data_IF_482484254621
#
_entry.id   IF_482484254621
#
_cell.length_a   1.000
_cell.length_b   1.000
_cell.length_c   1.000
_cell.angle_alpha   90.00
_cell.angle_beta   90.00
_cell.angle_gamma   90.00
#
_symmetry.space_group_name_H-M   'P 1'
#
loop_
_entity.id
_entity.type
_entity.pdbx_description
1 polymer ?
#
# COMPACT_ATOMS: atom_id res chain seq x y z
N UNK A 1 -9.94 -1.46 -87.85
CA UNK A 1 -10.52 -1.25 -88.88
C UNK A 1 -11.58 0.05 -88.92
N UNK A 2 -11.41 0.72 -90.14
CA UNK A 2 -12.50 2.01 -90.41
C UNK A 2 -12.53 2.85 -89.26
N UNK A 3 -12.25 4.44 -90.20
CA UNK A 3 -12.69 5.17 -90.10
C UNK A 3 -13.75 6.41 -89.39
N UNK A 4 -14.08 7.50 -89.14
CA UNK A 4 -13.53 8.66 -90.11
C UNK A 4 -13.69 9.96 -89.00
N UNK A 5 -12.81 11.30 -89.49
CA UNK A 5 -12.68 12.11 -89.83
C UNK A 5 -14.02 12.88 -89.31
N UNK A 6 -13.18 14.22 -88.69
CA UNK A 6 -14.00 15.28 -89.09
C UNK A 6 -13.54 16.09 -87.97
N UNK A 7 -12.27 17.11 -88.29
CA UNK A 7 -11.85 18.64 -88.29
C UNK A 7 -13.14 19.18 -88.50
N UNK A 8 -12.57 20.47 -87.45
CA UNK A 8 -12.98 21.95 -87.78
C UNK A 8 -12.27 22.58 -86.51
N UNK A 9 -10.88 23.31 -87.14
CA UNK A 9 -10.25 24.29 -86.32
C UNK A 9 -11.46 25.47 -86.44
N UNK A 10 -11.55 26.00 -85.32
CA UNK A 10 -12.14 27.79 -85.61
C UNK A 10 -11.05 28.40 -83.86
N UNK A 11 -10.07 28.95 -84.07
CA UNK A 11 -9.99 30.48 -83.49
C UNK A 11 -9.38 30.38 -81.92
N UNK A 12 -8.74 31.27 -81.67
CA UNK A 12 -8.20 31.88 -80.65
C UNK A 12 -9.05 33.24 -80.47
N UNK A 13 -9.31 33.11 -79.08
CA UNK A 13 -10.03 34.20 -78.62
C UNK A 13 -8.88 34.41 -77.14
N UNK A 14 -7.86 35.34 -77.09
CA UNK A 14 -7.58 35.56 -75.36
C UNK A 14 -8.27 36.40 -75.00
N UNK A 15 -8.82 36.04 -74.16
CA UNK A 15 -9.10 36.76 -73.09
C UNK A 15 -8.82 36.60 -71.57
N UNK A 16 -7.92 37.74 -71.10
CA UNK A 16 -7.71 38.07 -69.99
C UNK A 16 -8.85 37.38 -69.06
N UNK A 17 -9.04 37.02 -67.77
CA UNK A 17 -9.96 37.48 -67.03
C UNK A 17 -10.35 36.11 -65.82
N UNK A 18 -9.70 37.10 -64.47
CA UNK A 18 -10.20 36.71 -63.45
C UNK A 18 -9.49 35.63 -62.79
N UNK A 19 -8.95 35.47 -62.08
CA UNK A 19 -8.93 34.62 -60.50
C UNK A 19 -10.13 34.47 -60.15
N UNK A 20 -10.52 33.26 -60.26
CA UNK A 20 -11.69 32.38 -59.94
C UNK A 20 -10.94 31.63 -58.45
N UNK A 21 -10.71 32.17 -57.88
CA UNK A 21 -11.09 31.52 -56.51
C UNK A 21 -11.86 30.61 -56.25
N UNK A 22 -11.71 28.80 -56.47
CA UNK A 22 -13.17 28.47 -56.30
C UNK A 22 -13.03 28.37 -54.35
N UNK A 23 -14.41 28.81 -54.48
CA UNK A 23 -15.08 28.76 -52.87
C UNK A 23 -15.32 27.87 -52.48
N UNK A 24 -14.16 27.60 -51.39
CA UNK A 24 -14.91 25.72 -50.80
C UNK A 24 -16.00 25.67 -50.36
N UNK A 25 -17.12 25.01 -51.19
CA UNK A 25 -18.32 24.74 -50.58
C UNK A 25 -17.91 23.79 -49.21
N UNK A 26 -18.73 24.30 -48.64
CA UNK A 26 -19.11 23.42 -46.97
C UNK A 26 -19.02 22.27 -47.48
N UNK A 27 -18.90 20.81 -48.29
CA UNK A 27 -18.51 19.70 -48.05
C UNK A 27 -17.79 19.03 -47.10
N UNK A 28 -18.08 18.00 -46.67
CA UNK A 28 -17.09 17.15 -45.91
C UNK A 28 -15.78 17.01 -46.62
N UNK A 29 -15.23 17.00 -47.47
CA UNK A 29 -13.70 17.18 -47.90
C UNK A 29 -13.22 18.96 -48.81
N UNK A 30 -12.55 18.89 -48.92
CA UNK A 30 -12.27 20.24 -49.87
C UNK A 30 -10.66 19.30 -50.72
N UNK A 31 -11.16 19.81 -52.18
CA UNK A 31 -10.08 19.37 -53.05
C UNK A 31 -9.05 19.93 -53.28
N UNK A 32 -7.56 20.50 -53.60
CA UNK A 32 -7.02 20.55 -53.82
C UNK A 32 -6.11 20.43 -55.02
N UNK A 33 -5.76 21.42 -55.96
CA UNK A 33 -4.48 20.71 -57.00
C UNK A 33 -3.26 20.66 -56.92
N UNK A 34 -2.41 19.85 -56.91
CA UNK A 34 -0.96 19.47 -56.25
C UNK A 34 -0.50 21.02 -56.60
N UNK A 35 -0.81 21.57 -57.12
CA UNK A 35 0.53 22.95 -57.75
C UNK A 35 -0.15 23.69 -56.06
N UNK A 36 -1.24 23.88 -55.90
CA UNK A 36 -1.85 24.20 -54.61
C UNK A 36 -0.94 23.91 -53.16
N UNK A 37 -0.93 22.99 -53.01
CA UNK A 37 -0.56 21.67 -52.27
C UNK A 37 0.85 21.99 -52.22
N UNK A 38 1.78 22.01 -52.71
CA UNK A 38 3.43 22.18 -53.00
C UNK A 38 3.59 23.65 -52.52
N UNK A 39 2.98 24.79 -53.51
CA UNK A 39 2.59 25.82 -53.11
C UNK A 39 2.88 26.35 -51.84
N UNK A 40 1.73 25.36 -51.03
CA UNK A 40 1.34 25.51 -49.48
C UNK A 40 2.00 25.05 -48.35
N UNK A 41 2.98 24.23 -49.27
CA UNK A 41 4.31 23.41 -48.14
C UNK A 41 3.15 22.06 -47.19
N UNK A 42 2.23 21.18 -47.94
CA UNK A 42 1.68 20.51 -46.68
C UNK A 42 2.27 19.33 -46.65
N UNK A 43 2.61 18.89 -45.75
CA UNK A 43 2.96 17.55 -45.25
C UNK A 43 2.56 16.97 -44.40
N UNK A 44 2.28 15.44 -45.45
CA UNK A 44 1.19 14.28 -44.63
C UNK A 44 2.49 13.68 -44.20
N UNK A 45 1.52 13.31 -43.15
CA UNK A 45 2.20 12.02 -42.25
C UNK A 45 1.26 10.73 -42.14
N UNK A 46 1.72 9.62 -42.02
CA UNK A 46 0.42 8.29 -41.69
C UNK A 46 0.23 8.25 -40.44
N UNK A 47 -1.04 8.03 -39.93
CA UNK A 47 -1.29 8.07 -38.44
C UNK A 47 -1.41 6.76 -38.08
N UNK A 48 -0.47 6.34 -36.86
CA UNK A 48 -0.29 5.05 -36.21
C UNK A 48 -0.65 5.39 -34.98
N UNK A 49 -0.84 3.73 -34.52
CA UNK A 49 -1.54 3.82 -33.43
C UNK A 49 -0.49 3.47 -32.56
N UNK A 50 -0.29 4.39 -31.43
CA UNK A 50 1.13 4.49 -30.63
C UNK A 50 0.19 4.59 -29.14
N UNK A 51 1.10 3.26 -27.78
CA UNK A 51 0.38 3.56 -26.99
C UNK A 51 1.87 4.90 -26.27
N UNK A 52 0.84 5.69 -25.93
CA UNK A 52 1.58 7.06 -24.98
C UNK A 52 1.45 7.02 -23.70
N UNK A 53 2.59 6.74 -22.99
CA UNK A 53 2.74 6.69 -21.70
C UNK A 53 2.73 8.21 -21.05
N UNK A 54 1.58 8.30 -20.58
CA UNK A 54 2.16 10.00 -19.66
C UNK A 54 2.13 9.71 -18.49
N UNK A 55 3.27 10.42 -17.87
CA UNK A 55 4.18 10.74 -16.84
C UNK A 55 3.94 11.69 -16.17
N UNK A 56 2.90 11.65 -14.51
CA UNK A 56 2.69 12.64 -13.55
C UNK A 56 3.39 12.31 -12.97
N UNK A 57 3.95 13.85 -12.99
CA UNK A 57 5.06 13.87 -11.31
C UNK A 57 3.65 13.98 -9.89
N UNK A 58 3.85 13.34 -9.02
CA UNK A 58 3.27 13.38 -7.56
C UNK A 58 3.87 13.53 -6.96
N UNK A 59 3.45 14.54 -5.88
CA UNK A 59 3.92 14.67 -4.46
C UNK A 59 3.78 13.88 -3.35
N UNK A 60 4.69 13.00 -2.63
CA UNK A 60 4.57 11.54 -1.79
C UNK A 60 4.79 12.08 -0.40
N UNK A 61 4.18 11.63 0.66
CA UNK A 61 4.56 11.72 2.09
C UNK A 61 5.08 10.21 2.45
N UNK A 62 6.41 10.46 3.06
CA UNK A 62 6.86 9.53 3.81
C UNK A 62 6.15 9.21 5.11
N UNK A 63 5.35 8.44 5.06
CA UNK A 63 4.48 7.63 6.25
C UNK A 63 5.22 6.37 6.94
N UNK A 64 4.91 6.47 8.02
CA UNK A 64 5.25 4.73 9.15
C UNK A 64 4.32 4.19 8.09
N UNK A 65 4.91 2.78 7.85
CA UNK A 65 4.05 1.62 7.69
C UNK A 65 3.06 1.61 8.37
N UNK A 66 1.58 0.84 7.57
CA UNK A 66 0.69 0.54 8.74
C UNK A 66 0.79 -0.69 9.54
N UNK A 67 0.82 -0.83 10.90
CA UNK A 67 0.98 -1.51 11.42
C UNK A 67 2.85 -1.35 12.41
N UNK A 68 2.93 -0.36 11.67
CA UNK A 68 4.85 -0.22 11.95
C UNK A 68 4.55 0.76 14.03
N UNK A 69 3.44 0.66 14.28
CA UNK A 69 3.29 1.18 15.44
C UNK A 69 2.52 0.39 16.52
N UNK A 70 3.04 0.16 17.84
CA UNK A 70 2.94 -0.77 18.84
C UNK A 70 2.44 0.10 19.94
N UNK A 71 1.74 -0.42 20.63
CA UNK A 71 0.97 -0.05 22.37
C UNK A 71 1.66 -0.44 23.18
N UNK A 72 2.53 -0.94 24.02
CA UNK A 72 3.02 -1.47 25.24
C UNK A 72 2.16 -0.67 26.07
N UNK A 73 1.36 -1.95 26.97
CA UNK A 73 0.68 -1.77 28.28
C UNK A 73 1.43 -2.65 29.29
N UNK A 74 0.71 -2.40 30.62
CA UNK A 74 1.55 -3.05 31.82
C UNK A 74 0.40 -4.57 31.66
N UNK A 75 0.90 -5.58 32.31
CA UNK A 75 -0.15 -6.52 32.39
C UNK A 75 -0.39 -6.81 34.18
N UNK A 76 0.62 -5.81 34.66
CA UNK A 76 0.39 -5.98 36.10
C UNK A 76 0.51 -3.92 36.63
N UNK A 77 -0.65 -4.36 37.55
CA UNK A 77 -0.37 -2.80 38.66
C UNK A 77 1.10 -2.86 39.09
N UNK A 78 1.43 -1.81 39.28
CA UNK A 78 2.38 -1.17 39.88
C UNK A 78 2.99 0.44 39.99
N UNK A 79 4.60 0.42 40.37
CA UNK A 79 5.21 1.90 40.56
C UNK A 79 6.11 1.15 39.67
N UNK A 80 6.33 2.82 38.51
CA UNK A 80 7.56 2.77 38.13
C UNK A 80 8.21 2.75 38.95
N UNK A 81 9.37 2.39 38.71
CA UNK A 81 10.89 2.28 39.47
C UNK A 81 11.52 3.64 38.36
N UNK A 82 11.79 2.98 36.90
CA UNK A 82 12.57 3.79 36.49
C UNK A 82 12.37 3.19 35.21
N UNK A 83 12.36 4.43 34.20
CA UNK A 83 12.28 4.82 32.51
C UNK A 83 13.66 4.87 32.21
N UNK A 84 13.58 3.75 31.10
CA UNK A 84 14.85 4.08 30.33
C UNK A 84 15.02 4.19 29.23
N UNK A 85 14.05 4.61 28.51
CA UNK A 85 13.84 4.98 27.00
C UNK A 85 12.94 6.91 26.83
N UNK A 86 13.55 7.20 26.12
CA UNK A 86 13.11 8.84 26.26
C UNK A 86 12.15 8.73 24.43
N UNK A 87 10.89 9.74 24.49
CA UNK A 87 10.47 9.73 23.61
C UNK A 87 11.11 9.91 22.05
N UNK A 88 11.52 9.52 21.05
CA UNK A 88 12.12 9.78 19.96
C UNK A 88 13.77 8.87 19.75
N UNK A 89 14.03 7.85 20.83
CA UNK A 89 14.83 7.12 20.90
C UNK A 89 14.27 6.17 19.84
N UNK A 90 15.32 5.22 19.63
CA UNK A 90 15.53 4.30 18.63
C UNK A 90 15.94 3.12 19.49
N UNK A 91 14.61 2.19 19.93
CA UNK A 91 14.72 0.80 20.55
C UNK A 91 14.61 -0.32 19.17
N UNK A 92 15.25 -1.77 19.84
CA UNK A 92 15.29 -2.94 19.29
C UNK A 92 14.16 -3.92 20.00
N UNK A 93 14.23 -4.79 19.46
CA UNK A 93 13.11 -5.97 20.03
C UNK A 93 13.59 -6.47 20.95
N UNK A 94 12.94 -6.54 22.25
CA UNK A 94 13.37 -7.00 23.49
C UNK A 94 14.24 -6.34 24.23
N UNK A 95 14.22 -4.97 23.77
CA UNK A 95 14.87 -4.22 24.47
C UNK A 95 13.90 -3.06 26.21
N UNK A 96 14.63 -3.30 26.95
CA UNK A 96 13.89 -3.00 28.31
C UNK A 96 13.55 -1.61 28.02
N UNK A 97 12.09 -1.27 28.20
CA UNK A 97 11.90 0.66 28.02
C UNK A 97 11.70 0.86 29.50
N UNK A 98 10.96 0.24 30.64
CA UNK A 98 11.04 0.49 31.79
C UNK A 98 10.81 -0.41 32.77
N UNK A 99 11.06 -0.19 34.12
CA UNK A 99 11.04 -0.92 35.06
C UNK A 99 9.54 -0.56 36.38
N UNK A 100 8.87 -2.09 36.55
CA UNK A 100 7.58 -2.04 37.40
C UNK A 100 8.23 -1.87 38.62
N UNK A 101 7.60 -2.17 39.82
CA UNK A 101 7.51 -2.68 41.03
C UNK A 101 5.83 -3.17 41.40
N UNK A 102 5.47 -4.68 41.13
CA UNK A 102 4.56 -4.66 41.87
C UNK A 102 3.93 -5.25 42.81
N UNK A 103 3.80 -4.54 43.79
CA UNK A 103 3.74 -5.11 45.10
C UNK A 103 2.41 -6.25 44.97
N UNK A 104 1.56 -6.25 44.36
CA UNK A 104 0.74 -7.54 43.81
C UNK A 104 1.47 -8.69 43.75
N UNK A 105 2.38 -8.83 42.89
CA UNK A 105 3.10 -9.81 42.80
C UNK A 105 3.84 -10.23 43.66
N UNK A 106 4.69 -9.58 44.94
CA UNK A 106 4.95 -10.00 45.47
C UNK A 106 4.05 -10.51 47.10
N UNK A 107 3.21 -9.84 47.15
CA UNK A 107 2.18 -10.32 48.00
C UNK A 107 1.41 -12.09 47.68
N UNK A 108 0.96 -12.10 46.06
CA UNK A 108 0.83 -13.55 45.56
C UNK A 108 1.99 -13.68 45.24
N UNK A 109 2.75 -14.17 45.19
CA UNK A 109 4.22 -14.84 45.37
C UNK A 109 4.53 -15.32 46.91
N UNK A 110 4.51 -14.58 48.15
CA UNK A 110 4.46 -14.59 49.41
C UNK A 110 3.21 -15.80 49.75
N UNK A 111 1.97 -15.30 49.16
CA UNK A 111 0.82 -16.62 49.58
C UNK A 111 0.92 -17.58 49.35
N UNK A 112 1.50 -17.89 47.56
CA UNK A 112 1.99 -19.30 47.23
C UNK A 112 2.90 -19.69 47.62
N UNK A 113 3.79 -19.47 48.62
CA UNK A 113 4.70 -19.57 49.31
C UNK A 113 4.41 -20.73 50.55
N UNK A 114 3.29 -19.87 51.47
CA UNK A 114 3.14 -20.17 52.55
C UNK A 114 2.33 -21.14 52.32
N UNK A 115 1.47 -21.22 51.28
CA UNK A 115 0.18 -22.47 50.95
C UNK A 115 0.98 -23.55 50.57
N UNK A 116 2.16 -23.70 49.69
CA UNK A 116 2.53 -24.30 49.22
C UNK A 116 3.23 -25.38 50.68
N UNK A 117 3.77 -24.47 51.36
CA UNK A 117 4.78 -24.91 52.91
C UNK A 117 3.53 -25.74 53.41
N UNK A 118 1.81 -25.01 53.90
CA UNK A 118 1.14 -25.85 54.35
C UNK A 118 0.38 -26.89 53.81
N UNK A 119 0.60 -27.27 52.15
CA UNK A 119 -0.05 -28.49 52.01
C UNK A 119 1.01 -28.90 51.98
N UNK A 120 2.97 -29.04 51.50
CA UNK A 120 3.33 -29.89 51.84
C UNK A 120 3.20 -30.96 53.96
N UNK A 121 3.11 -30.17 54.79
CA UNK A 121 2.51 -30.37 55.98
C UNK A 121 1.70 -31.07 55.90
N UNK A 122 0.73 -31.00 55.45
CA UNK A 122 -0.98 -31.31 55.47
C UNK A 122 -0.60 -32.96 54.76
N UNK A 123 0.40 -33.13 53.60
CA UNK A 123 0.54 -34.34 52.77
C UNK A 123 1.23 -35.30 54.20
N UNK A 124 2.45 -34.87 54.51
CA UNK A 124 3.40 -35.02 54.96
C UNK A 124 3.02 -36.03 56.48
N UNK A 125 1.70 -34.88 56.96
CA UNK A 125 0.75 -35.75 58.10
C UNK A 125 -0.49 -36.85 57.56
N UNK A 126 -1.02 -36.24 56.57
CA UNK A 126 -1.82 -37.53 56.02
C UNK A 126 -0.71 -39.22 55.85
N UNK A 127 0.41 -38.94 55.21
CA UNK A 127 1.28 -39.73 55.26
C UNK A 127 1.60 -40.80 56.42
N UNK A 128 1.92 -39.74 56.90
CA UNK A 128 2.00 -40.43 58.56
C UNK A 128 0.92 -40.96 59.05
N UNK A 129 -0.14 -40.60 58.80
CA UNK A 129 -1.04 -41.07 59.84
C UNK A 129 -1.79 -42.05 58.59
N UNK A 130 -1.67 -42.69 57.85
CA UNK A 130 -1.63 -43.74 56.78
C UNK A 130 -0.84 -44.57 57.05
N UNK A 131 0.50 -44.77 57.50
CA UNK A 131 1.28 -45.85 57.98
C UNK A 131 0.74 -45.98 59.26
N UNK A 132 0.71 -45.14 60.14
CA UNK A 132 0.45 -45.60 61.51
C UNK A 132 -1.55 -46.39 61.84
N UNK A 133 -2.14 -46.34 60.60
CA UNK A 133 -3.02 -47.09 60.47
C UNK A 133 -2.62 -47.98 59.90
N UNK A 134 -2.39 -48.64 59.10
CA UNK A 134 -1.19 -49.58 58.51
C UNK A 134 -0.67 -50.95 59.39
N UNK A 135 -0.04 -50.07 60.65
CA UNK A 135 0.57 -50.90 61.61
C UNK A 135 -0.22 -51.44 62.91
N UNK A 136 -1.40 -51.13 62.63
CA UNK A 136 -3.00 -51.48 63.48
C UNK A 136 -2.76 -50.67 65.09
N UNK A 137 -1.86 -49.44 64.70
CA UNK A 137 -1.40 -48.51 65.84
C UNK A 137 -2.57 -47.63 66.43
N UNK A 138 -3.57 -48.11 66.44
CA UNK A 138 -4.63 -47.10 67.10
C UNK A 138 -4.37 -47.14 68.06
N UNK A 139 -3.89 -45.68 68.81
CA UNK A 139 -4.22 -44.97 70.12
C UNK A 139 -6.19 -44.85 70.20
N UNK A 140 -6.52 -45.95 70.86
CA UNK A 140 -8.14 -46.57 70.56
C UNK A 140 -8.37 -45.44 71.96
N UNK A 141 -8.93 -44.14 71.91
CA UNK A 141 -9.83 -43.42 72.36
C UNK A 141 -11.34 -43.23 72.15
#
# INVERSE_FOLDING_TARGET
>A
MRKRSSQSVAWMAATLGLLLVPRAEAGETVRLSAAAQARAGVLVRPVEARSFGDQIRVLGKAVRAPGATQTVKSIVDGRVERILVTPGDAVEANQALLEIHSHMLHELQGRLLRESEALKLAEARLEAGRQLLEIEGISRV
#
